data_IF_782520176087
#
_entry.id   IF_782520176087
#
_cell.length_a   1.000
_cell.length_b   1.000
_cell.length_c   1.000
_cell.angle_alpha   90.00
_cell.angle_beta   90.00
_cell.angle_gamma   90.00
#
_symmetry.space_group_name_H-M   'P 1'
#
loop_
_entity.id
_entity.type
_entity.pdbx_description
1 polymer ?
#
# COMPACT_ATOMS: atom_id res chain seq x y z
N UNK A 1 -3.79 -18.02 21.65
CA UNK A 1 -2.34 -17.67 20.27
C UNK A 1 -2.72 -16.65 19.83
N UNK A 2 -2.50 -15.17 20.39
CA UNK A 2 -2.76 -13.69 19.69
C UNK A 2 -1.21 -14.43 18.86
N UNK A 3 -1.51 -14.07 17.72
CA UNK A 3 -0.92 -14.59 15.94
C UNK A 3 -0.65 -12.83 16.42
N UNK A 4 1.23 -12.75 16.62
CA UNK A 4 1.49 -11.44 16.37
C UNK A 4 1.62 -11.04 15.21
N UNK A 5 1.05 -9.49 14.90
CA UNK A 5 1.25 -9.56 13.28
C UNK A 5 2.98 -9.42 12.74
N UNK A 6 3.17 -10.42 11.28
CA UNK A 6 4.29 -10.62 11.11
C UNK A 6 4.80 -9.12 10.74
N UNK A 7 5.93 -8.77 10.92
CA UNK A 7 6.35 -6.67 11.07
C UNK A 7 7.34 -7.36 9.54
N UNK A 8 7.18 -6.51 8.71
CA UNK A 8 7.28 -6.65 7.38
C UNK A 8 8.95 -5.92 7.43
N UNK A 9 9.67 -6.36 6.27
CA UNK A 9 11.41 -5.64 6.44
C UNK A 9 11.07 -4.67 5.38
N UNK A 10 11.22 -3.26 6.10
CA UNK A 10 11.16 -2.11 5.20
C UNK A 10 12.75 -1.54 4.59
N UNK A 11 13.34 -2.23 3.67
CA UNK A 11 14.44 -1.59 3.03
C UNK A 11 15.02 -0.41 3.15
N UNK A 12 13.63 0.44 2.30
CA UNK A 12 13.52 1.74 2.05
C UNK A 12 12.44 2.45 1.91
N UNK A 13 12.94 3.55 3.18
CA UNK A 13 11.30 4.31 3.66
C UNK A 13 10.82 5.25 2.64
N UNK A 14 9.22 5.18 2.30
CA UNK A 14 8.69 6.41 1.01
C UNK A 14 7.74 7.03 2.37
N UNK A 15 6.73 7.87 1.27
CA UNK A 15 6.35 8.74 2.23
C UNK A 15 4.92 8.26 2.70
N UNK A 16 4.91 7.13 2.06
CA UNK A 16 3.52 5.82 2.29
C UNK A 16 3.74 5.30 3.34
N UNK A 17 5.12 5.05 3.98
CA UNK A 17 5.27 3.76 5.30
C UNK A 17 5.59 4.82 5.65
N UNK A 18 6.02 6.14 6.03
CA UNK A 18 6.19 6.48 6.91
C UNK A 18 5.00 7.79 7.41
N UNK A 19 3.48 8.07 5.99
CA UNK A 19 2.89 8.17 7.02
C UNK A 19 1.85 6.93 7.74
N UNK A 20 1.51 5.75 7.02
CA UNK A 20 1.45 4.84 7.71
C UNK A 20 2.26 4.84 9.06
N UNK A 21 2.92 4.56 9.24
CA UNK A 21 3.96 4.98 10.94
C UNK A 21 3.06 5.87 11.78
N UNK A 22 3.01 6.98 10.51
CA UNK A 22 2.32 8.01 11.61
C UNK A 22 0.86 7.88 12.08
N UNK A 23 0.59 7.23 11.23
CA UNK A 23 -1.36 6.69 11.87
C UNK A 23 -1.19 5.90 12.72
N UNK A 24 -0.17 4.88 12.71
CA UNK A 24 0.06 3.64 13.76
C UNK A 24 0.01 4.49 14.98
N UNK A 25 0.54 5.15 15.15
CA UNK A 25 0.95 5.73 16.53
C UNK A 25 0.21 6.85 16.85
N UNK A 26 -1.00 7.42 15.88
CA UNK A 26 -1.88 7.79 15.81
C UNK A 26 -1.60 9.85 16.71
N UNK A 27 -0.30 9.83 15.76
CA UNK A 27 0.19 11.48 16.14
C UNK A 27 -0.42 12.44 14.66
N UNK A 28 -0.53 13.72 15.31
CA UNK A 28 -0.52 14.53 14.14
C UNK A 28 0.59 15.34 13.33
N UNK A 29 0.42 15.97 12.40
CA UNK A 29 1.90 16.06 11.51
C UNK A 29 3.11 16.60 12.46
N UNK A 30 2.14 17.57 13.22
CA UNK A 30 2.95 18.42 14.26
C UNK A 30 3.99 17.59 15.40
N UNK A 31 3.19 16.93 16.16
CA UNK A 31 3.49 15.45 16.55
C UNK A 31 5.06 15.00 16.58
N UNK A 32 4.13 14.32 14.83
CA UNK A 32 5.47 13.55 14.21
C UNK A 32 6.56 14.27 13.83
N UNK A 33 6.17 15.92 13.05
CA UNK A 33 7.43 16.80 13.28
C UNK A 33 8.28 16.69 14.33
N UNK A 34 7.66 16.73 15.52
CA UNK A 34 8.57 16.95 16.89
C UNK A 34 9.39 15.65 17.32
N UNK A 35 8.71 14.96 16.91
CA UNK A 35 9.53 12.96 17.02
C UNK A 35 10.45 12.50 16.65
N UNK A 36 10.37 13.08 14.65
CA UNK A 36 11.78 12.32 14.22
C UNK A 36 12.29 13.50 13.78
N UNK A 37 12.29 14.89 13.81
CA UNK A 37 13.19 16.21 13.29
C UNK A 37 12.79 16.95 11.98
N UNK A 38 11.98 16.17 10.93
CA UNK A 38 12.00 17.01 10.20
C UNK A 38 10.31 17.89 9.77
N UNK A 39 10.54 18.71 9.28
CA UNK A 39 9.03 20.19 9.30
C UNK A 39 7.70 19.17 9.25
N UNK A 40 6.74 19.77 9.50
CA UNK A 40 5.54 19.55 9.08
C UNK A 40 5.08 19.44 7.80
N UNK A 41 5.86 20.56 7.02
CA UNK A 41 5.95 20.48 5.63
C UNK A 41 6.53 19.17 4.81
N UNK A 42 7.58 19.01 5.43
CA UNK A 42 8.04 17.83 4.79
C UNK A 42 7.29 16.59 4.82
N UNK A 43 6.70 16.37 6.41
CA UNK A 43 5.97 15.42 6.60
C UNK A 43 4.35 15.62 5.43
N UNK A 44 4.14 16.57 5.19
CA UNK A 44 2.63 17.17 4.55
C UNK A 44 3.21 16.59 2.76
N UNK A 45 4.80 16.62 2.58
CA UNK A 45 4.76 16.36 1.21
C UNK A 45 4.78 14.68 1.38
N UNK A 46 5.33 13.95 2.18
CA UNK A 46 4.63 12.46 1.83
C UNK A 46 3.42 11.95 2.17
N UNK A 47 2.29 12.95 2.33
CA UNK A 47 0.89 12.16 2.06
C UNK A 47 0.63 12.75 0.78
N UNK A 48 1.56 13.80 0.46
CA UNK A 48 0.52 13.88 -1.12
C UNK A 48 1.86 13.42 -2.43
N UNK A 49 2.95 13.01 -2.08
CA UNK A 49 3.84 12.18 -2.89
C UNK A 49 4.81 11.00 -2.05
N UNK A 50 3.04 9.48 -2.17
CA UNK A 50 3.25 8.86 -1.46
C UNK A 50 5.46 8.07 -1.93
N UNK A 51 5.20 8.01 -2.64
CA UNK A 51 6.73 7.21 -3.61
C UNK A 51 7.80 7.80 -3.07
N UNK A 52 7.93 9.45 -2.62
CA UNK A 52 9.34 10.22 -2.43
C UNK A 52 9.77 9.39 -1.59
N UNK A 53 11.11 9.18 -1.58
CA UNK A 53 12.27 8.27 -0.99
C UNK A 53 12.49 9.76 0.37
N UNK A 54 12.74 9.36 1.70
CA UNK A 54 12.70 9.82 2.48
C UNK A 54 14.43 9.93 2.52
N UNK A 55 15.10 10.84 3.06
CA UNK A 55 16.32 11.30 3.41
C UNK A 55 17.05 10.40 4.31
N UNK A 56 18.58 9.60 4.42
CA UNK A 56 19.24 8.35 5.24
C UNK A 56 18.75 9.10 7.08
N UNK A 57 19.14 9.99 7.26
CA UNK A 57 18.44 10.90 8.92
C UNK A 57 17.41 10.58 9.46
N UNK A 58 16.62 10.71 8.36
CA UNK A 58 15.03 10.60 8.79
C UNK A 58 14.51 9.09 8.64
N UNK A 59 15.55 8.67 7.82
CA UNK A 59 15.10 6.95 7.27
C UNK A 59 15.34 6.51 8.82
N UNK A 60 16.80 6.50 9.54
CA UNK A 60 17.08 6.00 10.70
C UNK A 60 16.00 5.91 12.05
N UNK A 61 15.69 7.88 11.92
CA UNK A 61 14.40 8.04 13.00
C UNK A 61 13.46 6.79 13.22
N UNK A 62 12.96 7.61 11.47
CA UNK A 62 11.45 6.01 11.58
C UNK A 62 11.86 4.41 11.82
N UNK A 63 13.19 4.02 11.56
CA UNK A 63 13.73 2.65 11.90
C UNK A 63 13.27 2.59 13.45
N UNK A 64 14.03 3.73 14.08
CA UNK A 64 13.92 3.50 15.39
C UNK A 64 12.28 3.51 16.41
N UNK A 65 11.80 4.46 15.40
CA UNK A 65 10.17 4.76 15.71
C UNK A 65 9.44 3.07 15.46
N UNK A 66 9.72 2.77 14.12
CA UNK A 66 9.48 1.27 14.21
C UNK A 66 9.49 0.11 14.43
N UNK A 67 10.96 -0.11 15.18
CA UNK A 67 11.17 -0.92 16.16
C UNK A 67 10.46 -1.02 17.44
N UNK A 68 9.87 0.43 17.78
CA UNK A 68 9.07 0.51 19.21
C UNK A 68 7.83 0.54 19.30
N UNK A 69 6.90 -0.31 17.85
CA UNK A 69 5.84 -0.49 17.21
C UNK A 69 5.57 -1.84 18.37
N UNK A 70 3.91 -1.73 19.32
CA UNK A 70 3.65 -2.76 19.68
C UNK A 70 2.57 -3.57 18.83
N UNK A 71 2.39 -4.54 19.42
CA UNK A 71 1.62 -5.16 17.94
C UNK A 71 -0.16 -4.98 17.71
N UNK A 72 -0.47 -3.92 18.63
CA UNK A 72 -1.84 -2.71 18.21
C UNK A 72 -0.98 -1.95 17.40
N UNK A 73 -0.15 -1.33 17.63
CA UNK A 73 0.76 -0.61 17.03
C UNK A 73 0.73 -0.82 15.09
N UNK A 74 1.72 -1.99 15.12
CA UNK A 74 1.50 -2.74 14.06
C UNK A 74 0.08 -3.42 13.01
N UNK A 75 -0.77 -3.63 13.73
CA UNK A 75 -1.74 -3.98 13.03
C UNK A 75 -2.52 -2.96 12.72
N UNK A 76 -2.13 -1.37 13.01
CA UNK A 76 -2.82 -0.45 12.51
C UNK A 76 -1.99 0.22 11.39
N UNK A 77 -0.58 0.04 11.47
CA UNK A 77 0.70 0.14 10.47
C UNK A 77 0.16 -0.70 9.56
N UNK A 78 -0.02 -1.83 9.12
CA UNK A 78 -0.59 -2.77 8.49
C UNK A 78 -1.80 -2.56 7.50
N UNK A 79 -2.88 -2.09 7.94
CA UNK A 79 -3.68 -1.49 7.75
C UNK A 79 -3.46 -0.71 7.06
N UNK A 80 -3.05 0.49 7.51
CA UNK A 80 -2.94 2.02 6.98
C UNK A 80 -1.70 1.77 5.65
N UNK A 81 -0.67 0.86 5.55
CA UNK A 81 -0.06 0.42 4.64
C UNK A 81 -0.82 0.05 3.09
N UNK A 82 -2.19 -0.81 3.66
CA UNK A 82 -2.71 -1.68 2.91
C UNK A 82 -3.85 -0.58 1.99
N UNK A 83 -4.26 0.71 2.89
CA UNK A 83 -4.82 2.07 2.34
C UNK A 83 -4.02 2.47 1.20
N UNK A 84 -2.83 3.17 1.80
CA UNK A 84 -2.06 3.91 1.33
C UNK A 84 -0.88 3.02 0.09
N UNK A 85 -1.07 1.72 -0.71
CA UNK A 85 -0.59 1.02 -1.31
C UNK A 85 -1.80 1.97 -2.54
N UNK A 86 -1.57 2.57 -3.86
CA UNK A 86 -2.46 2.48 -4.85
C UNK A 86 -3.06 1.11 -4.33
N UNK A 87 -4.78 1.22 -4.27
CA UNK A 87 -5.52 0.02 -4.62
C UNK A 87 -4.79 -0.09 -6.38
N UNK A 88 -4.44 -1.51 -6.68
CA UNK A 88 -4.14 -2.34 -7.84
C UNK A 88 -5.65 -2.30 -8.49
N UNK A 89 -6.08 -0.56 -8.61
CA UNK A 89 -7.18 -0.86 -9.76
C UNK A 89 -6.54 -1.65 -10.50
N UNK A 90 -7.07 -3.08 -10.93
CA UNK A 90 -6.94 -3.72 -11.62
C UNK A 90 -5.53 -3.36 -12.97
N UNK A 91 -5.18 -3.42 -13.18
CA UNK A 91 -4.12 -2.56 -14.02
C UNK A 91 -4.72 -2.80 -15.45
N UNK A 92 -5.25 -1.46 -16.01
CA UNK A 92 -5.66 -1.66 -17.04
C UNK A 92 -5.42 -2.67 -18.44
N UNK A 93 -4.05 -2.80 -17.71
CA UNK A 93 -3.22 -4.25 -18.31
C UNK A 93 -3.92 -5.62 -17.87
N UNK A 94 -3.93 -5.89 -17.05
CA UNK A 94 -4.21 -7.11 -16.27
C UNK A 94 -6.13 -7.25 -16.27
N UNK A 95 -6.74 -6.17 -16.36
CA UNK A 95 -8.39 -5.85 -16.82
C UNK A 95 -8.52 -6.13 -18.22
N UNK A 96 -7.39 -5.68 -19.10
CA UNK A 96 -7.87 -6.37 -20.53
C UNK A 96 -7.41 -7.66 -21.15
N UNK A 97 -6.74 -8.18 -20.19
CA UNK A 97 -6.25 -9.53 -20.10
C UNK A 97 -7.06 -10.30 -19.74
N UNK A 98 -7.68 -10.09 -18.48
CA UNK A 98 -9.02 -10.92 -17.73
C UNK A 98 -10.28 -10.61 -18.96
N UNK A 99 -10.62 -9.04 -19.73
CA UNK A 99 -12.14 -9.05 -20.77
C UNK A 99 -11.41 -9.94 -21.84
N UNK A 100 -10.30 -9.90 -22.22
CA UNK A 100 -10.02 -10.55 -23.79
C UNK A 100 -10.17 -12.34 -23.25
N UNK A 101 -9.75 -12.87 -21.92
CA UNK A 101 -9.79 -14.47 -22.09
C UNK A 101 -11.41 -14.57 -21.61
N UNK A 102 -12.31 -13.53 -20.75
CA UNK A 102 -13.81 -13.27 -21.19
C UNK A 102 -14.06 -13.33 -22.32
N UNK A 103 -13.53 -12.20 -23.71
CA UNK A 103 -14.48 -12.42 -24.78
C UNK A 103 -14.10 -13.45 -25.78
N UNK A 104 -13.05 -14.09 -25.67
CA UNK A 104 -12.76 -15.86 -26.49
C UNK A 104 -13.27 -16.58 -26.04
N UNK A 105 -13.82 -16.83 -24.67
CA UNK A 105 -14.98 -18.06 -24.04
C UNK A 105 -16.24 -17.17 -24.50
N UNK A 106 -16.77 -16.17 -25.02
CA UNK A 106 -18.31 -15.70 -25.38
C UNK A 106 -17.85 -16.26 -26.96
N UNK A 107 -17.18 -16.16 -27.62
CA UNK A 107 -16.89 -15.98 -29.00
C UNK A 107 -17.19 -17.85 -29.57
N UNK A 108 -16.41 -18.05 -28.19
CA UNK A 108 -16.03 -20.08 -28.69
C UNK A 108 -17.81 -20.33 -28.12
N UNK A 109 -18.45 -19.73 -27.21
CA UNK A 109 -19.55 -20.78 -27.22
C UNK A 109 -21.13 -20.53 -28.17
N UNK A 110 -20.69 -19.14 -28.69
CA UNK A 110 -21.54 -18.45 -29.88
C UNK A 110 -20.97 -19.31 -31.35
N UNK A 111 -19.66 -19.86 -31.51
CA UNK A 111 -19.61 -20.45 -32.10
C UNK A 111 -19.91 -21.92 -32.30
N UNK A 112 -19.72 -22.54 -31.41
CA UNK A 112 -20.51 -23.90 -30.51
C UNK A 112 -22.16 -24.16 -30.66
N UNK A 113 -23.00 -22.90 -30.50
CA UNK A 113 -24.23 -22.51 -30.72
C UNK A 113 -24.79 -22.46 -32.35
N UNK A 114 -23.76 -21.58 -32.94
CA UNK A 114 -23.76 -21.75 -34.21
C UNK A 114 -23.95 -23.03 -34.76
N UNK A 115 -22.76 -24.17 -34.65
CA UNK A 115 -22.44 -25.15 -34.81
C UNK A 115 -23.53 -26.39 -34.72
N UNK A 116 -24.37 -25.88 -33.49
CA UNK A 116 -25.26 -27.04 -33.02
C UNK A 116 -26.73 -26.81 -33.53
N UNK A 117 -26.72 -25.32 -34.36
CA UNK A 117 -28.42 -25.04 -35.24
C UNK A 117 -28.13 -25.23 -36.75
N UNK A 118 -26.82 -25.72 -37.41
CA UNK A 118 -26.57 -26.20 -38.40
C UNK A 118 -26.68 -27.61 -39.03
N UNK A 119 -26.64 -28.35 -37.84
CA UNK A 119 -26.55 -29.84 -37.98
C UNK A 119 -27.89 -30.39 -37.63
#
# INVERSE_FOLDING_TARGET
MDAQPEKPFIFTWTGAEANALRLALRMTQEQFSDYLGPSVRTISRWSTAPEARISRETQDALDIAYDRLTAHHMQRFLHALKRAQPREATSPVVMAAEMALMQARIDELHAQLQKEQHS
#
